data_IF_912588811976
#
_entry.id   IF_912588811976
#
_cell.length_a   1.000
_cell.length_b   1.000
_cell.length_c   1.000
_cell.angle_alpha   90.00
_cell.angle_beta   90.00
_cell.angle_gamma   90.00
#
_symmetry.space_group_name_H-M   'P 1'
#
loop_
_entity.id
_entity.type
_entity.pdbx_description
1 polymer ?
#
# COMPACT_ATOMS: atom_id res chain seq x y z
N UNK A 1 21.66 3.35 -23.50
CA UNK A 1 21.49 3.77 -22.10
C UNK A 1 20.98 2.61 -21.61
N UNK A 2 21.90 2.18 -19.91
CA UNK A 2 21.01 0.92 -19.52
C UNK A 2 19.96 2.05 -18.81
N UNK A 3 18.34 1.01 -19.10
CA UNK A 3 17.56 1.78 -18.62
C UNK A 3 17.33 1.74 -17.23
N UNK A 4 16.46 2.66 -16.71
CA UNK A 4 16.56 2.44 -14.80
C UNK A 4 15.98 1.06 -14.88
N UNK A 5 16.73 0.31 -13.55
CA UNK A 5 16.52 -0.84 -13.12
C UNK A 5 14.94 -0.81 -11.84
N UNK A 6 14.30 -1.49 -12.21
CA UNK A 6 12.91 -1.51 -11.39
C UNK A 6 13.28 -2.74 -10.22
N UNK A 7 13.17 -2.38 -9.14
CA UNK A 7 13.63 -3.41 -7.78
C UNK A 7 12.23 -3.23 -7.05
N UNK A 8 11.41 -4.24 -7.21
CA UNK A 8 10.35 -4.72 -6.20
C UNK A 8 10.44 -5.80 -5.11
N UNK A 9 9.96 -4.87 -4.12
CA UNK A 9 10.25 -5.31 -2.37
C UNK A 9 9.27 -5.73 -2.30
N UNK A 10 8.95 -6.58 -1.28
CA UNK A 10 7.92 -7.50 -0.83
C UNK A 10 7.31 -6.90 0.65
N UNK A 11 6.58 -6.96 1.45
CA UNK A 11 6.11 -6.79 2.92
C UNK A 11 7.34 -6.42 3.86
N UNK A 12 7.56 -5.23 3.91
CA UNK A 12 8.75 -4.77 5.02
C UNK A 12 7.99 -4.92 6.54
N UNK A 13 7.17 -4.51 6.98
CA UNK A 13 6.61 -4.82 8.30
C UNK A 13 7.37 -4.16 9.25
N UNK A 14 8.05 -2.94 9.31
CA UNK A 14 8.50 -2.44 10.47
C UNK A 14 10.14 -2.21 10.15
N UNK A 15 10.77 -3.17 9.26
CA UNK A 15 11.74 -3.99 9.15
C UNK A 15 12.56 -2.44 8.59
N UNK A 16 13.06 -1.16 8.84
CA UNK A 16 13.41 -0.05 8.21
C UNK A 16 15.26 -0.49 8.02
N UNK A 17 15.60 -0.95 9.21
CA UNK A 17 16.86 -1.05 9.17
C UNK A 17 17.33 -1.94 7.49
N UNK A 18 16.92 -3.23 7.93
CA UNK A 18 17.53 -4.07 6.72
C UNK A 18 17.00 -3.88 4.95
N UNK A 19 15.66 -2.51 4.88
CA UNK A 19 15.31 -2.09 4.22
C UNK A 19 16.43 -0.89 3.51
N UNK A 20 17.13 -0.05 4.32
CA UNK A 20 17.97 0.73 4.31
C UNK A 20 19.47 -0.15 3.77
N UNK A 21 19.64 -1.37 4.20
CA UNK A 21 20.61 -2.16 4.28
C UNK A 21 20.36 -2.39 2.72
N UNK A 22 19.36 -2.67 2.26
CA UNK A 22 19.47 -2.95 0.75
C UNK A 22 19.13 -2.59 -0.04
N UNK A 23 18.62 -0.96 0.08
CA UNK A 23 18.77 0.29 -0.76
C UNK A 23 20.59 0.78 -0.99
N UNK A 24 20.97 0.58 0.18
CA UNK A 24 22.39 1.31 0.03
C UNK A 24 23.23 0.04 -0.50
N UNK A 25 22.87 -1.20 -0.67
CA UNK A 25 23.28 -2.35 -1.56
C UNK A 25 23.40 -1.97 -2.95
N UNK A 26 21.54 -1.60 -3.47
CA UNK A 26 21.38 -1.11 -4.32
C UNK A 26 22.00 0.03 -5.10
N UNK A 27 21.69 1.28 -4.70
CA UNK A 27 23.03 2.35 -4.46
C UNK A 27 24.45 1.89 -4.94
N UNK A 28 24.88 0.93 -3.93
CA UNK A 28 26.54 0.89 -4.71
C UNK A 28 26.56 -0.21 -5.86
N UNK A 29 25.31 -1.00 -6.27
CA UNK A 29 25.11 -1.84 -7.39
C UNK A 29 24.96 -0.82 -9.24
N UNK A 30 24.06 -0.10 -8.83
CA UNK A 30 23.21 0.62 -9.53
C UNK A 30 23.41 2.33 -10.03
N UNK A 31 24.13 2.79 -8.44
CA UNK A 31 23.65 4.47 -8.41
C UNK A 31 22.91 4.87 -8.20
N UNK A 32 22.44 6.02 -9.10
CA UNK A 32 20.97 6.08 -9.32
C UNK A 32 19.83 5.75 -10.09
N UNK A 33 20.57 4.55 -10.83
CA UNK A 33 19.65 4.20 -12.33
C UNK A 33 18.78 2.74 -11.52
N UNK A 34 18.02 3.03 -10.79
CA UNK A 34 16.91 2.39 -10.28
C UNK A 34 16.03 2.91 -9.62
N UNK A 35 14.71 2.32 -9.62
CA UNK A 35 13.51 2.82 -9.10
C UNK A 35 12.92 1.41 -8.27
N UNK A 36 12.55 2.26 -7.58
CA UNK A 36 11.93 1.50 -5.85
C UNK A 36 10.30 1.07 -6.02
N UNK A 37 9.72 -0.25 -6.15
CA UNK A 37 8.23 -0.40 -6.46
C UNK A 37 7.97 -1.48 -4.79
N UNK A 38 7.53 -0.80 -3.92
CA UNK A 38 6.92 -1.39 -2.58
C UNK A 38 6.02 -1.87 -2.96
N UNK A 39 5.44 -3.52 -2.14
CA UNK A 39 4.15 -3.56 -2.69
C UNK A 39 2.85 -3.63 -1.57
N UNK A 40 3.38 -2.91 -0.58
CA UNK A 40 2.50 -2.23 0.51
C UNK A 40 3.26 -3.06 2.05
N UNK A 41 2.08 -2.96 2.66
CA UNK A 41 2.79 -3.53 4.05
C UNK A 41 4.22 -2.93 4.72
N UNK A 42 4.41 -2.00 4.63
CA UNK A 42 5.57 -1.01 5.09
C UNK A 42 5.57 -1.09 6.70
N UNK A 43 4.61 -0.93 6.99
CA UNK A 43 3.92 -0.25 8.89
C UNK A 43 4.13 -2.06 9.43
N UNK A 44 3.65 -2.30 10.74
CA UNK A 44 3.25 -3.06 11.39
C UNK A 44 4.39 -4.26 11.74
N UNK A 45 4.04 -5.16 12.77
CA UNK A 45 5.01 -6.21 13.53
C UNK A 45 6.77 -5.92 13.89
N UNK A 46 6.99 -5.12 12.96
CA UNK A 46 8.45 -4.36 13.17
C UNK A 46 8.54 -2.72 14.05
N UNK A 47 9.75 -2.48 14.42
CA UNK A 47 9.87 -1.27 15.32
C UNK A 47 9.73 -0.12 14.49
N UNK A 48 9.99 -0.10 13.72
CA UNK A 48 11.34 1.17 12.77
C UNK A 48 9.62 1.84 11.93
N UNK A 49 8.52 1.78 12.16
CA UNK A 49 7.49 2.04 11.30
C UNK A 49 7.46 3.51 10.46
N UNK A 50 7.69 4.43 11.87
CA UNK A 50 7.82 5.81 11.34
C UNK A 50 8.95 5.86 10.86
N UNK A 51 9.97 5.79 11.03
CA UNK A 51 11.80 6.29 10.31
C UNK A 51 11.13 5.66 8.55
N UNK A 52 10.50 4.41 8.69
CA UNK A 52 10.04 3.57 7.45
C UNK A 52 9.49 4.64 6.83
N UNK A 53 8.20 5.12 6.97
CA UNK A 53 7.25 5.78 6.46
C UNK A 53 7.90 6.91 5.89
N UNK A 54 8.98 7.66 7.19
CA UNK A 54 9.58 8.90 6.71
C UNK A 54 10.40 8.30 4.95
N UNK A 55 10.97 7.81 5.33
CA UNK A 55 12.10 7.63 4.20
C UNK A 55 11.55 6.95 2.95
N UNK A 56 10.71 6.48 3.16
CA UNK A 56 9.22 6.16 1.66
C UNK A 56 8.81 6.91 1.34
N UNK A 57 8.06 7.93 2.35
CA UNK A 57 7.45 9.33 1.74
C UNK A 57 8.80 10.12 0.97
N UNK A 58 9.70 10.41 1.13
CA UNK A 58 11.04 11.00 0.47
C UNK A 58 11.38 10.49 -0.72
N UNK A 59 11.36 8.98 -0.93
CA UNK A 59 11.43 8.72 -1.92
C UNK A 59 10.76 8.95 -3.05
N UNK A 60 9.32 8.49 -2.62
CA UNK A 60 8.31 8.56 -3.13
C UNK A 60 8.10 10.16 -3.74
N UNK A 61 8.08 11.07 -3.51
CA UNK A 61 8.34 12.62 -3.43
C UNK A 61 9.06 12.89 -4.12
N UNK A 62 10.32 12.07 -4.19
CA UNK A 62 11.40 12.48 -5.23
C UNK A 62 11.09 11.98 -6.88
N UNK A 63 9.99 10.82 -6.74
CA UNK A 63 9.94 10.05 -7.82
C UNK A 63 10.92 8.70 -8.08
N UNK A 64 11.74 8.35 -6.90
CA UNK A 64 12.54 7.57 -6.83
C UNK A 64 11.69 6.29 -6.69
N UNK A 65 10.42 5.91 -6.04
CA UNK A 65 9.69 5.12 -5.29
C UNK A 65 8.63 5.15 -5.84
N UNK A 66 7.71 3.81 -6.27
CA UNK A 66 6.25 3.72 -6.51
C UNK A 66 5.95 2.86 -5.13
N UNK A 67 4.74 3.18 -4.86
CA UNK A 67 4.30 2.19 -3.46
C UNK A 67 3.13 2.26 -3.60
N UNK A 68 2.18 0.86 -3.25
CA UNK A 68 0.75 0.36 -2.95
C UNK A 68 0.42 0.34 -1.86
N UNK A 69 -0.65 0.71 -1.43
CA UNK A 69 -1.33 0.38 0.16
C UNK A 69 -1.66 -1.16 0.65
N UNK A 70 -1.06 -1.57 1.68
CA UNK A 70 -1.47 -2.89 2.23
C UNK A 70 -2.17 -2.94 2.81
N UNK A 71 -2.45 -4.18 3.63
CA UNK A 71 -3.63 -4.60 4.73
C UNK A 71 -3.47 -3.80 6.13
N UNK A 72 -1.75 -3.32 6.31
CA UNK A 72 -1.22 -2.63 7.45
C UNK A 72 -1.75 -1.30 7.56
N UNK A 73 -1.67 -0.85 6.25
CA UNK A 73 -1.85 0.50 6.17
C UNK A 73 -3.42 0.99 6.74
N UNK A 74 -4.03 -0.06 5.91
CA UNK A 74 -6.00 -0.27 6.03
C UNK A 74 -5.95 0.08 7.80
N UNK A 75 -5.11 -1.40 7.70
CA UNK A 75 -5.45 -1.29 9.79
C UNK A 75 -5.17 0.03 10.87
N UNK A 76 -4.05 0.51 10.14
CA UNK A 76 -3.63 1.84 11.01
C UNK A 76 -4.51 2.91 10.66
N UNK A 77 -5.61 3.45 10.05
CA UNK A 77 -6.50 3.89 9.25
C UNK A 77 -7.60 3.82 9.99
N UNK A 78 -7.69 2.50 9.81
CA UNK A 78 -9.64 1.87 10.66
C UNK A 78 -8.65 2.70 12.35
N UNK A 79 -7.43 1.93 13.36
CA UNK A 79 -7.25 2.45 14.24
C UNK A 79 -7.43 3.82 14.96
N UNK A 80 -6.41 4.50 13.87
CA UNK A 80 -6.98 5.90 14.03
C UNK A 80 -8.18 6.84 13.79
N UNK A 81 -9.13 6.13 13.48
CA UNK A 81 -10.42 6.50 13.44
C UNK A 81 -11.63 5.81 14.29
N UNK A 82 -11.20 5.40 15.12
CA UNK A 82 -11.79 4.30 15.20
C UNK A 82 -12.65 3.59 15.38
N UNK A 83 -12.98 2.82 13.99
CA UNK A 83 -13.08 1.88 13.07
C UNK A 83 -12.96 0.84 13.69
N UNK A 84 -11.43 0.31 14.54
CA UNK A 84 -11.38 -1.22 14.94
C UNK A 84 -10.35 -0.74 16.24
N UNK A 85 -10.75 -1.33 17.30
CA UNK A 85 -9.55 -1.46 18.28
C UNK A 85 -8.71 -1.88 18.34
N UNK A 86 -7.20 -0.90 18.79
CA UNK A 86 -5.70 -1.69 18.29
C UNK A 86 -5.53 -2.99 19.00
N UNK A 87 -5.21 -4.28 18.07
CA UNK A 87 -4.59 -5.48 18.61
C UNK A 87 -3.08 -5.56 19.41
N UNK A 88 -2.80 -6.45 20.45
CA UNK A 88 -1.63 -6.10 20.52
C UNK A 88 -0.34 -6.43 19.98
N UNK A 89 -0.68 -7.17 18.55
CA UNK A 89 0.12 -7.45 17.66
C UNK A 89 0.51 -6.62 16.95
N UNK A 90 -0.13 -4.88 16.97
CA UNK A 90 -0.19 -3.84 15.90
C UNK A 90 0.85 -2.88 17.04
N UNK A 91 2.39 -2.78 15.89
CA UNK A 91 3.75 -2.06 16.78
C UNK A 91 3.57 -0.84 15.56
N UNK A 92 2.87 -0.09 14.95
CA UNK A 92 2.78 1.05 14.03
C UNK A 92 2.25 2.19 15.50
N UNK A 93 2.47 2.03 16.76
CA UNK A 93 2.07 3.01 17.81
C UNK A 93 3.04 4.22 17.51
N UNK A 94 4.23 4.22 17.25
CA UNK A 94 5.30 5.15 16.84
C UNK A 94 4.43 6.45 15.67
N UNK A 95 3.99 5.98 15.02
CA UNK A 95 3.40 6.51 13.92
C UNK A 95 1.69 7.17 14.70
N UNK A 96 1.30 6.55 15.17
CA UNK A 96 -0.09 6.95 16.13
C UNK A 96 0.47 8.25 17.00
N UNK A 97 1.61 8.14 17.85
CA UNK A 97 2.17 9.25 18.65
C UNK A 97 2.90 10.28 18.05
N UNK A 98 3.26 10.05 16.80
CA UNK A 98 3.82 11.36 16.21
C UNK A 98 3.19 12.70 16.06
N UNK A 99 3.61 13.53 16.48
CA UNK A 99 2.66 15.16 16.70
C UNK A 99 2.49 15.59 15.12
N UNK A 100 2.94 14.91 14.19
CA UNK A 100 2.15 14.87 13.04
C UNK A 100 1.39 13.56 12.09
N UNK A 101 1.27 12.71 13.09
CA UNK A 101 0.41 11.53 13.13
C UNK A 101 -0.92 12.12 11.95
N UNK A 102 -1.62 12.96 11.84
CA UNK A 102 -2.74 13.70 10.85
C UNK A 102 -1.88 13.71 9.72
N UNK A 103 -1.00 14.25 9.66
CA UNK A 103 -0.27 14.31 8.19
C UNK A 103 -0.31 12.73 7.63
N UNK A 104 0.67 12.41 9.03
CA UNK A 104 1.02 10.74 8.36
C UNK A 104 -0.40 9.75 7.55
N UNK A 105 -1.63 9.95 8.16
CA UNK A 105 -2.82 9.08 8.07
C UNK A 105 -3.30 9.73 6.84
N UNK A 106 -2.66 11.05 6.45
CA UNK A 106 -3.55 12.15 5.21
C UNK A 106 -2.69 11.61 4.07
N UNK A 107 -0.91 11.28 4.19
CA UNK A 107 0.09 10.72 3.21
C UNK A 107 -0.76 9.62 2.58
N UNK A 108 -0.90 8.41 3.71
CA UNK A 108 -1.17 7.32 3.44
C UNK A 108 -2.56 6.97 3.24
N UNK A 109 -3.74 7.52 3.21
CA UNK A 109 -4.94 7.59 2.56
C UNK A 109 -4.91 7.82 1.28
N UNK A 110 -4.50 8.62 0.70
CA UNK A 110 -3.95 8.34 -1.03
C UNK A 110 -2.85 8.21 -1.42
N UNK A 111 -2.34 7.34 -0.78
CA UNK A 111 -1.67 6.50 -1.54
C UNK A 111 -1.98 5.64 -2.84
N UNK A 112 -1.75 5.28 -3.74
CA UNK A 112 -2.52 4.59 -4.79
C UNK A 112 -2.54 2.73 -3.74
N UNK A 113 -4.06 1.72 -5.14
CA UNK A 113 -3.54 0.85 -4.62
C UNK A 113 -3.02 -0.38 -5.67
N UNK A 114 -2.68 0.47 -6.43
CA UNK A 114 -1.95 0.23 -7.89
C UNK A 114 -1.23 0.94 -8.76
N UNK A 115 -0.23 0.53 -8.96
CA UNK A 115 0.86 1.29 -9.74
C UNK A 115 0.95 0.13 -11.22
N UNK A 116 1.43 1.05 -11.86
CA UNK A 116 1.59 -0.01 -13.44
C UNK A 116 3.12 0.38 -14.27
N UNK A 117 3.15 -0.04 -14.77
CA UNK A 117 4.08 0.16 -15.59
C UNK A 117 4.96 -1.10 -16.39
N UNK A 118 5.94 -1.18 -17.21
CA UNK A 118 6.30 -1.73 -18.34
C UNK A 118 8.02 -2.46 -17.96
N UNK A 119 7.88 -4.21 -18.46
CA UNK A 119 9.16 -4.87 -17.88
C UNK A 119 9.45 -5.22 -19.07
N UNK A 120 10.23 -4.37 -19.96
CA UNK A 120 10.31 -4.43 -21.34
C UNK A 120 9.41 -4.03 -21.79
N UNK A 121 8.72 -4.87 -22.76
CA UNK A 121 7.18 -4.61 -23.50
C UNK A 121 6.24 -4.93 -23.16
N UNK A 122 6.16 -5.90 -22.05
CA UNK A 122 5.37 -6.16 -21.10
C UNK A 122 4.66 -5.52 -20.36
N UNK A 123 3.29 -4.82 -20.20
CA UNK A 123 2.50 -4.17 -18.96
C UNK A 123 2.50 -4.89 -18.04
N UNK A 124 2.44 -4.71 -16.74
CA UNK A 124 2.49 -4.92 -15.10
C UNK A 124 1.19 -4.12 -14.63
N UNK A 125 0.93 -4.90 -13.57
CA UNK A 125 0.25 -3.73 -12.65
C UNK A 125 0.70 -4.80 -11.03
N UNK A 126 1.19 -4.06 -10.26
CA UNK A 126 1.92 -3.89 -8.73
C UNK A 126 0.40 -3.54 -7.91
N UNK A 127 -0.11 -4.60 -7.51
CA UNK A 127 -1.12 -5.04 -5.87
C UNK A 127 -0.33 -5.32 -4.94
N UNK A 128 -1.10 -4.92 -3.70
CA UNK A 128 -0.72 -6.00 -2.48
C UNK A 128 -1.08 -7.11 -2.26
N UNK A 129 -2.31 -7.72 -2.68
CA UNK A 129 -3.16 -8.66 -2.28
C UNK A 129 -3.39 -9.25 -3.89
N UNK A 130 -4.71 -9.12 -3.85
CA UNK A 130 -5.04 -9.90 -5.23
C UNK A 130 -6.45 -8.61 -6.28
N UNK A 131 -6.38 -9.35 -7.53
CA UNK A 131 -7.28 -8.74 -8.37
C UNK A 131 -8.08 -9.84 -8.85
N UNK A 132 -9.61 -9.26 -9.55
CA UNK A 132 -10.35 -10.83 -9.83
C UNK A 132 -9.54 -10.98 -11.41
N UNK A 133 -10.39 -12.13 -11.03
CA UNK A 133 -9.36 -13.15 -12.23
C UNK A 133 -10.00 -13.03 -14.06
N UNK A 134 -11.05 -11.76 -13.78
CA UNK A 134 -11.43 -12.06 -15.46
C UNK A 134 -11.28 -10.28 -15.44
N UNK A 135 -10.25 -9.61 -14.55
CA UNK A 135 -9.50 -7.95 -14.61
C UNK A 135 -8.19 -7.62 -15.64
N UNK A 136 -8.85 -7.18 -16.84
CA UNK A 136 -7.68 -6.74 -17.60
C UNK A 136 -6.91 -5.93 -16.79
N UNK A 137 -5.85 -5.00 -17.19
CA UNK A 137 -4.94 -4.31 -16.71
C UNK A 137 -6.12 -2.61 -16.87
N UNK A 138 -7.09 -2.63 -17.76
CA UNK A 138 -7.78 -1.11 -17.58
C UNK A 138 -8.86 -0.98 -16.48
N UNK A 139 -9.54 -2.55 -15.89
CA UNK A 139 -10.24 -3.18 -15.85
C UNK A 139 -9.62 -2.84 -13.93
N UNK A 140 -8.35 -3.30 -13.81
CA UNK A 140 -7.41 -2.97 -12.43
C UNK A 140 -7.37 -1.47 -12.49
N UNK A 141 -7.13 -0.54 -12.92
CA UNK A 141 -6.56 0.85 -12.84
C UNK A 141 -8.44 1.50 -12.51
N UNK A 142 -8.99 0.94 -13.55
CA UNK A 142 -10.71 1.77 -13.47
C UNK A 142 -11.31 1.25 -11.70
N UNK A 143 -10.90 0.21 -11.35
CA UNK A 143 -10.97 -0.47 -9.99
C UNK A 143 -10.56 0.33 -9.06
N UNK A 144 -9.49 0.65 -9.23
CA UNK A 144 -8.38 0.45 -8.10
C UNK A 144 -8.77 2.43 -7.94
N UNK A 145 -8.61 3.02 -8.76
CA UNK A 145 -9.24 4.59 -9.11
C UNK A 145 -10.16 4.89 -8.53
N UNK A 146 -11.70 4.15 -8.32
CA UNK A 146 -12.97 4.09 -7.22
C UNK A 146 -12.55 4.35 -6.24
N UNK A 147 -11.91 2.84 -5.89
CA UNK A 147 -11.42 2.83 -3.92
C UNK A 147 -10.45 4.11 -3.57
N UNK A 148 -9.45 4.44 -4.61
CA UNK A 148 -8.51 5.60 -3.87
C UNK A 148 -9.25 7.26 -4.28
N UNK A 149 -10.34 7.39 -4.86
CA UNK A 149 -10.74 8.58 -4.91
C UNK A 149 -11.97 8.51 -3.23
N UNK A 150 -12.15 7.67 -3.48
CA UNK A 150 -13.55 7.75 -2.10
C UNK A 150 -12.52 7.66 -0.48
N UNK A 151 -11.35 7.41 -0.55
CA UNK A 151 -9.94 6.49 0.39
C UNK A 151 -9.88 8.17 0.70
N UNK A 152 -9.46 8.38 -0.60
CA UNK A 152 -8.62 9.95 -0.43
C UNK A 152 -9.25 11.11 -1.02
N UNK A 153 -10.61 10.86 -0.64
CA UNK A 153 -11.40 12.15 -0.48
C UNK A 153 -11.19 13.37 0.40
N UNK A 154 -11.21 15.04 0.01
CA UNK A 154 -11.69 15.75 1.25
C UNK A 154 -12.37 16.04 2.11
N UNK A 155 -13.61 15.15 1.58
CA UNK A 155 -14.63 14.52 2.53
C UNK A 155 -14.19 13.53 3.70
N UNK A 156 -13.81 13.45 4.63
CA UNK A 156 -12.98 12.49 5.56
C UNK A 156 -13.79 11.44 5.98
N UNK A 157 -15.68 11.85 5.78
CA UNK A 157 -16.34 10.50 6.19
C UNK A 157 -16.96 9.85 4.75
N UNK A 158 -16.49 10.33 3.70
CA UNK A 158 -16.28 9.00 2.23
C UNK A 158 -15.51 7.78 2.77
N UNK A 159 -14.20 8.19 3.58
CA UNK A 159 -12.99 7.74 3.36
C UNK A 159 -13.62 6.52 4.47
N UNK A 160 -13.99 7.27 5.99
CA UNK A 160 -14.50 6.40 7.19
C UNK A 160 -15.46 5.30 6.46
N UNK A 161 -16.62 6.40 5.79
CA UNK A 161 -17.33 4.83 5.37
C UNK A 161 -17.64 3.77 4.81
N UNK A 162 -16.29 4.24 3.42
CA UNK A 162 -15.78 3.39 3.13
C UNK A 162 -14.78 1.89 4.02
N UNK A 163 -14.33 2.82 4.89
CA UNK A 163 -13.43 1.51 5.96
C UNK A 163 -14.15 0.80 6.76
N UNK A 164 -15.54 1.51 6.98
CA UNK A 164 -16.80 0.63 7.63
C UNK A 164 -17.53 -0.29 7.23
N UNK A 165 -17.55 -0.02 5.85
CA UNK A 165 -18.53 -0.79 4.98
C UNK A 165 -18.12 -2.22 4.78
N UNK A 166 -18.98 -3.37 5.01
CA UNK A 166 -18.47 -4.72 4.70
C UNK A 166 -18.40 -5.03 3.26
N UNK A 167 -17.67 -5.91 2.60
CA UNK A 167 -17.85 -6.28 1.63
C UNK A 167 -18.83 -7.24 0.37
N UNK A 168 -19.47 -7.55 1.43
CA UNK A 168 -20.91 -7.62 0.21
C UNK A 168 -22.17 -6.26 0.36
N UNK A 169 -21.33 -5.34 1.26
CA UNK A 169 -22.50 -4.04 1.21
C UNK A 169 -22.32 -3.14 0.47
N UNK A 170 -20.55 -2.75 -0.35
CA UNK A 170 -20.40 -1.91 -0.76
C UNK A 170 -19.70 -2.23 -2.20
N UNK A 171 -19.95 -2.61 -3.65
CA UNK A 171 -18.23 -3.15 -4.58
C UNK A 171 -17.11 -2.30 -4.41
N UNK A 172 -16.98 -1.07 -3.99
CA UNK A 172 -16.05 -0.21 -3.42
C UNK A 172 -15.10 -0.85 -2.65
N UNK A 173 -16.13 -1.75 -1.51
CA UNK A 173 -15.22 -1.67 0.08
C UNK A 173 -14.89 -3.21 -0.54
N UNK A 174 -15.45 -4.45 -1.41
CA UNK A 174 -15.08 -5.31 -1.73
C UNK A 174 -13.89 -5.02 -2.86
N UNK A 175 -14.07 -4.49 -3.31
CA UNK A 175 -12.80 -4.08 -4.36
C UNK A 175 -11.49 -3.84 -3.50
N UNK A 176 -11.38 -2.82 -2.34
CA UNK A 176 -10.62 -2.27 -1.50
C UNK A 176 -10.01 -3.75 -0.74
N UNK A 177 -10.99 -4.50 -0.23
CA UNK A 177 -10.14 -6.14 0.23
C UNK A 177 -9.85 -6.77 -0.77
N UNK A 178 -10.06 -6.98 -1.82
CA UNK A 178 -9.23 -7.58 -3.33
C UNK A 178 -8.17 -7.37 -3.11
N UNK A 179 -7.63 -5.83 -2.90
CA UNK A 179 -6.36 -5.28 -3.33
C UNK A 179 -5.60 -5.09 -1.91
N UNK A 180 -5.81 -5.59 -1.31
CA UNK A 180 -5.17 -5.24 0.55
C UNK A 180 -5.09 -6.69 1.49
N UNK A 181 -6.53 -7.63 0.75
CA UNK A 181 -6.07 -8.83 2.24
C UNK A 181 -6.69 -10.20 1.33
N UNK A 182 -7.36 -10.18 0.35
CA UNK A 182 -7.84 -11.55 -0.42
C UNK A 182 -7.20 -12.31 -0.88
N UNK A 183 -6.88 -13.70 -0.62
CA UNK A 183 -5.52 -14.27 -1.19
C UNK A 183 -6.02 -15.47 -2.04
N UNK A 184 -7.33 -16.06 -2.22
CA UNK A 184 -7.50 -16.77 -2.97
C UNK A 184 -9.68 -16.90 -3.21
N UNK A 185 -9.53 -17.04 -4.95
CA UNK A 185 -10.73 -17.03 -5.51
C UNK A 185 -11.61 -18.57 -5.07
N UNK A 186 -12.50 -19.35 -4.25
CA UNK A 186 -13.08 -20.32 -4.29
C UNK A 186 -14.15 -20.65 -5.71
N UNK A 187 -14.08 -21.67 -6.12
CA UNK A 187 -15.08 -22.46 -7.32
C UNK A 187 -16.25 -21.87 -7.19
N UNK A 188 -17.19 -20.64 -6.50
CA UNK A 188 -17.94 -19.79 -6.38
C UNK A 188 -17.50 -18.84 -6.81
N UNK A 189 -16.80 -17.78 -6.57
CA UNK A 189 -16.93 -16.47 -7.13
C UNK A 189 -16.00 -15.81 -5.59
N UNK A 190 -16.49 -17.04 -4.28
CA UNK A 190 -15.81 -16.25 -2.85
C UNK A 190 -14.64 -16.30 -2.89
N UNK A 191 -14.50 -14.76 -2.10
CA UNK A 191 -12.85 -14.90 -1.92
C UNK A 191 -12.69 -15.12 -0.52
N UNK A 192 -11.71 -16.15 -0.23
CA UNK A 192 -11.18 -15.59 1.34
C UNK A 192 -10.21 -14.70 1.25
N UNK A 193 -10.16 -14.17 2.86
CA UNK A 193 -9.33 -13.13 3.91
C UNK A 193 -8.49 -14.01 4.31
#
# INVERSE_FOLDING_TARGET
>A
MRGVQPIFIGDVQGCAAELFELVARAEDRFGSDFELWLVGDLINRGPGNLELLQRVRDWVEAGRCRYVLGNHEISLLRVAWGLRDPDPLDTFGDVLADPAADAWLEWIRRRPLVETGELGDRPFAMVHAAVGPDWNLAEIRKRARRVTRRLGSDDPGKARALLSAGRDEDPVADDLARFTRCRSVRRRGRWSS
#
